data_IF_746725653987
#
_entry.id   IF_746725653987
#
_cell.length_a   1.000
_cell.length_b   1.000
_cell.length_c   1.000
_cell.angle_alpha   90.00
_cell.angle_beta   90.00
_cell.angle_gamma   90.00
#
_symmetry.space_group_name_H-M   'P 1'
#
loop_
_entity.id
_entity.type
_entity.pdbx_description
1 polymer ?
#
# COMPACT_ATOMS: atom_id res chain seq x y z
N UNK A 1 -15.03 -23.68 -34.71
CA UNK A 1 -14.02 -23.65 -34.36
C UNK A 1 -13.94 -21.81 -34.96
N UNK A 2 -13.18 -21.11 -33.48
CA UNK A 2 -13.36 -19.81 -33.43
C UNK A 2 -12.03 -19.73 -33.82
N UNK A 3 -11.78 -18.74 -34.83
CA UNK A 3 -10.04 -18.50 -34.96
C UNK A 3 -9.65 -17.27 -34.14
N UNK A 4 -9.06 -17.71 -33.24
CA UNK A 4 -8.41 -16.50 -32.40
C UNK A 4 -7.83 -16.07 -32.81
N UNK A 5 -7.56 -14.49 -33.63
CA UNK A 5 -6.93 -13.58 -34.10
C UNK A 5 -6.25 -13.21 -32.76
N UNK A 6 -4.93 -13.42 -32.82
CA UNK A 6 -3.69 -12.51 -31.35
C UNK A 6 -3.32 -11.48 -32.42
N UNK A 7 -4.03 -10.50 -31.74
CA UNK A 7 -3.34 -9.19 -32.59
C UNK A 7 -2.28 -9.31 -31.72
N UNK A 8 -1.51 -9.22 -32.14
CA UNK A 8 0.03 -8.49 -31.30
C UNK A 8 -0.04 -7.06 -31.59
N UNK A 9 -0.67 -6.09 -30.61
CA UNK A 9 -0.88 -4.84 -30.49
C UNK A 9 1.22 -3.83 -29.81
N UNK A 10 1.54 -4.68 -30.94
CA UNK A 10 3.06 -3.67 -30.59
C UNK A 10 2.30 -2.37 -30.89
N UNK A 11 2.43 -1.47 -29.75
CA UNK A 11 2.56 0.01 -29.49
C UNK A 11 3.64 -0.06 -29.42
N UNK A 12 4.25 0.50 -31.04
CA UNK A 12 5.50 1.19 -31.68
C UNK A 12 6.21 1.96 -30.84
N UNK A 13 6.78 1.43 -29.76
CA UNK A 13 8.19 2.26 -28.85
C UNK A 13 9.16 2.13 -30.11
N UNK A 14 8.77 3.17 -31.32
CA UNK A 14 10.31 3.79 -31.73
C UNK A 14 11.18 4.36 -31.18
N UNK A 15 12.24 4.39 -30.28
CA UNK A 15 13.21 4.87 -29.92
C UNK A 15 14.17 3.76 -29.20
N UNK A 16 14.74 2.79 -30.17
CA UNK A 16 16.42 2.06 -30.40
C UNK A 16 17.09 3.35 -30.35
N UNK A 17 17.86 3.72 -29.12
CA UNK A 17 19.25 4.00 -29.11
C UNK A 17 19.88 4.94 -28.07
N UNK A 18 20.82 4.61 -27.03
CA UNK A 18 21.02 5.04 -26.43
C UNK A 18 20.33 5.63 -24.87
N UNK A 19 20.58 4.34 -23.95
CA UNK A 19 21.18 4.47 -22.22
C UNK A 19 20.70 6.13 -21.29
N UNK A 20 19.40 6.13 -21.10
CA UNK A 20 19.05 7.02 -20.25
C UNK A 20 17.76 6.19 -19.72
N UNK A 21 17.83 5.85 -18.81
CA UNK A 21 16.75 5.65 -17.90
C UNK A 21 15.66 6.44 -18.07
N UNK A 22 14.77 7.00 -18.82
CA UNK A 22 13.79 8.17 -18.58
C UNK A 22 12.71 7.49 -18.04
N UNK A 23 12.78 8.05 -16.93
CA UNK A 23 11.09 7.57 -15.99
C UNK A 23 10.23 8.45 -16.77
N UNK A 24 9.69 7.79 -17.82
CA UNK A 24 8.27 7.62 -18.47
C UNK A 24 7.27 8.09 -17.34
N UNK A 25 6.97 9.05 -16.84
CA UNK A 25 5.90 9.69 -16.13
C UNK A 25 4.37 9.49 -17.28
N UNK A 26 3.27 8.17 -17.13
CA UNK A 26 2.38 8.85 -18.00
C UNK A 26 1.83 10.25 -17.78
N UNK A 27 1.04 10.91 -18.50
CA UNK A 27 0.59 12.05 -18.39
C UNK A 27 -0.85 11.69 -17.64
N UNK A 28 -1.36 13.02 -17.34
CA UNK A 28 -2.45 12.68 -16.03
C UNK A 28 -3.47 12.15 -16.74
N UNK A 29 -4.41 11.70 -16.83
CA UNK A 29 -5.52 10.93 -17.50
C UNK A 29 -4.88 9.46 -18.35
N UNK A 30 -3.58 8.92 -18.47
CA UNK A 30 -3.28 7.85 -19.10
C UNK A 30 -2.96 6.72 -18.47
N UNK A 31 -3.14 6.12 -18.75
CA UNK A 31 -3.09 4.69 -18.55
C UNK A 31 -2.21 3.92 -19.28
N UNK A 32 -0.79 3.28 -19.27
CA UNK A 32 -0.13 2.70 -19.99
C UNK A 32 0.21 1.21 -18.94
N UNK A 33 0.40 0.21 -20.01
CA UNK A 33 1.30 -1.07 -19.29
C UNK A 33 2.08 -1.49 -20.38
N UNK A 34 3.13 -2.11 -19.92
CA UNK A 34 4.22 -2.75 -20.34
C UNK A 34 4.33 -4.43 -20.03
N UNK A 35 4.56 -4.95 -20.60
CA UNK A 35 5.13 -6.58 -19.94
C UNK A 35 5.65 -7.27 -20.86
N UNK A 36 6.29 -8.20 -20.81
CA UNK A 36 6.69 -9.17 -21.75
C UNK A 36 5.13 -9.74 -22.78
N UNK A 37 4.42 -9.81 -21.86
CA UNK A 37 3.22 -10.66 -22.79
C UNK A 37 1.91 -9.79 -22.30
N UNK A 38 1.12 -9.28 -23.81
CA UNK A 38 -0.36 -8.35 -23.13
C UNK A 38 -1.13 -8.94 -24.07
N UNK A 39 -1.95 -9.35 -23.17
CA UNK A 39 -3.49 -9.04 -23.97
C UNK A 39 -4.44 -8.42 -23.61
N UNK A 40 -5.00 -7.55 -24.84
CA UNK A 40 -5.80 -6.62 -24.28
C UNK A 40 -7.60 -7.14 -25.41
N UNK A 41 -8.43 -7.12 -24.77
CA UNK A 41 -10.02 -6.81 -25.74
C UNK A 41 -10.30 -5.56 -25.35
N UNK A 42 -10.48 -4.69 -26.88
CA UNK A 42 -10.76 -3.46 -26.56
C UNK A 42 -12.17 -3.24 -26.69
N UNK A 43 -13.18 -4.14 -26.91
CA UNK A 43 -14.88 -4.25 -26.66
C UNK A 43 -14.90 -4.18 -25.31
N UNK A 44 -14.57 -4.98 -24.54
CA UNK A 44 -14.49 -4.76 -22.90
C UNK A 44 -13.78 -4.21 -22.03
N UNK A 45 -12.70 -3.56 -22.38
CA UNK A 45 -11.44 -3.50 -21.84
C UNK A 45 -10.79 -4.32 -21.00
N UNK A 46 -11.03 -5.32 -20.69
CA UNK A 46 -10.30 -6.31 -20.16
C UNK A 46 -9.07 -6.42 -20.73
N UNK A 47 -8.11 -6.58 -19.73
CA UNK A 47 -6.36 -6.69 -20.16
C UNK A 47 -5.70 -7.94 -19.02
N UNK A 48 -4.61 -8.46 -19.80
CA UNK A 48 -3.77 -9.24 -19.28
C UNK A 48 -2.43 -9.20 -19.09
N UNK A 49 -1.65 -9.17 -18.10
CA UNK A 49 -0.46 -8.70 -18.34
C UNK A 49 0.53 -9.93 -17.79
N UNK A 50 2.21 -10.13 -18.28
CA UNK A 50 2.98 -11.32 -17.46
C UNK A 50 4.16 -11.07 -18.30
N UNK A 51 4.98 -11.11 -17.19
CA UNK A 51 6.82 -11.25 -16.85
C UNK A 51 6.83 -9.45 -17.10
N UNK A 52 7.66 -8.27 -16.29
CA UNK A 52 8.20 -7.87 -16.16
C UNK A 52 7.04 -6.47 -16.04
N UNK A 53 5.88 -6.93 -15.27
CA UNK A 53 4.83 -5.59 -15.91
C UNK A 53 5.07 -4.57 -15.25
N UNK A 54 4.95 -3.25 -15.74
CA UNK A 54 4.76 -2.36 -15.70
C UNK A 54 3.76 -1.67 -15.53
N UNK A 55 2.59 -1.04 -14.91
CA UNK A 55 1.71 0.04 -14.98
C UNK A 55 2.19 1.32 -14.74
N UNK A 56 1.43 2.13 -15.90
CA UNK A 56 1.53 3.92 -15.53
C UNK A 56 0.44 4.20 -15.35
N UNK A 57 -0.22 5.16 -14.24
CA UNK A 57 -1.58 5.69 -14.62
C UNK A 57 -1.29 7.02 -13.61
N UNK A 58 -2.02 8.09 -14.29
CA UNK A 58 -1.86 9.25 -13.26
C UNK A 58 -0.87 9.88 -12.20
N UNK A 59 0.37 9.57 -12.59
CA UNK A 59 1.77 9.75 -12.43
C UNK A 59 2.04 9.05 -11.35
N UNK A 60 1.07 7.48 -11.48
CA UNK A 60 1.55 6.34 -10.67
C UNK A 60 2.25 5.32 -11.60
N UNK A 61 3.50 4.62 -10.17
CA UNK A 61 3.90 3.71 -11.39
C UNK A 61 3.72 2.46 -10.26
N UNK A 62 3.27 1.36 -10.88
CA UNK A 62 3.24 -0.11 -10.35
C UNK A 62 3.97 -1.14 -11.57
N UNK A 63 5.10 -1.98 -10.38
CA UNK A 63 5.47 -3.24 -11.15
C UNK A 63 4.79 -4.03 -10.67
N UNK A 64 4.82 -5.63 -11.04
CA UNK A 64 4.40 -6.91 -10.53
C UNK A 64 5.02 -7.74 -11.88
N UNK A 65 4.85 -8.89 -11.34
CA UNK A 65 5.30 -10.35 -12.14
C UNK A 65 3.84 -10.52 -13.48
N UNK A 66 2.72 -10.54 -12.47
CA UNK A 66 1.53 -10.44 -13.63
C UNK A 66 0.58 -9.37 -13.13
N UNK A 67 0.05 -9.34 -14.16
CA UNK A 67 -1.65 -8.19 -13.95
C UNK A 67 -2.76 -8.51 -14.70
N UNK A 68 -3.85 -8.27 -14.23
CA UNK A 68 -5.48 -8.50 -15.30
C UNK A 68 -5.70 -7.03 -14.15
N UNK A 69 -6.31 -6.37 -15.34
CA UNK A 69 -7.24 -4.96 -15.01
C UNK A 69 -7.89 -4.85 -15.84
N UNK A 70 -9.17 -3.80 -15.75
CA UNK A 70 -9.94 -3.40 -16.82
C UNK A 70 -10.14 -1.82 -17.03
N UNK A 71 -9.69 -1.42 -18.21
CA UNK A 71 -9.96 0.29 -18.25
C UNK A 71 -10.85 0.64 -18.18
N UNK A 72 -11.92 0.36 -18.62
CA UNK A 72 -13.50 1.24 -18.22
C UNK A 72 -13.57 0.90 -16.97
N UNK A 73 -13.47 -0.07 -16.02
CA UNK A 73 -14.13 -0.10 -14.49
C UNK A 73 -12.79 0.49 -13.50
N UNK A 74 -11.53 0.42 -14.17
CA UNK A 74 -10.30 0.86 -13.53
C UNK A 74 -10.37 -0.17 -12.32
N UNK A 75 -10.78 -1.52 -12.35
CA UNK A 75 -10.28 -2.33 -11.36
C UNK A 75 -9.18 -3.00 -12.09
N UNK A 76 -8.40 -3.79 -11.20
CA UNK A 76 -7.01 -4.56 -11.65
C UNK A 76 -6.54 -5.38 -10.32
N UNK A 77 -5.71 -6.22 -10.44
CA UNK A 77 -4.91 -7.25 -9.77
C UNK A 77 -3.85 -7.14 -9.97
N UNK A 78 -2.62 -6.95 -9.37
CA UNK A 78 -1.42 -6.77 -9.54
C UNK A 78 -1.07 -8.76 -8.54
N UNK A 79 0.42 -9.11 -9.06
CA UNK A 79 0.69 -10.45 -8.62
C UNK A 79 1.84 -10.40 -8.81
N UNK A 80 2.89 -10.94 -7.53
CA UNK A 80 4.15 -11.23 -7.46
C UNK A 80 5.14 -10.19 -7.54
N UNK A 81 5.73 -10.16 -6.50
CA UNK A 81 6.45 -8.76 -6.24
C UNK A 81 6.14 -7.55 -6.38
N UNK A 82 5.02 -7.21 -6.31
CA UNK A 82 4.39 -6.19 -6.21
C UNK A 82 5.01 -4.79 -5.45
N UNK A 83 5.33 -3.68 -6.34
CA UNK A 83 5.95 -2.29 -5.84
C UNK A 83 5.25 -1.46 -7.02
N UNK A 84 4.31 -0.22 -5.54
CA UNK A 84 3.61 0.71 -6.17
C UNK A 84 3.64 1.86 -5.53
N UNK A 85 4.34 2.98 -6.45
CA UNK A 85 4.44 4.61 -5.82
C UNK A 85 3.72 5.31 -6.59
N UNK A 86 2.87 6.10 -5.35
CA UNK A 86 1.97 7.19 -6.29
C UNK A 86 1.81 8.22 -5.40
N UNK A 87 1.71 9.71 -5.35
CA UNK A 87 1.53 10.94 -4.11
C UNK A 87 2.21 10.65 -3.21
N UNK A 88 3.57 9.98 -3.10
CA UNK A 88 4.09 9.92 -2.17
C UNK A 88 4.20 8.99 -1.24
N UNK A 89 3.24 7.94 -1.53
CA UNK A 89 2.98 6.67 -0.61
C UNK A 89 3.96 5.41 -1.52
N UNK A 90 4.62 5.10 -0.86
CA UNK A 90 5.09 3.49 -1.44
C UNK A 90 4.59 2.32 -0.93
N UNK A 91 4.31 1.65 -1.60
CA UNK A 91 3.63 0.21 -1.19
C UNK A 91 4.21 -1.36 -1.56
N UNK A 92 4.53 -2.31 -0.99
CA UNK A 92 5.26 -3.23 -1.20
C UNK A 92 4.33 -4.51 -1.10
N UNK A 93 3.82 -5.61 -1.18
CA UNK A 93 3.07 -6.57 -1.21
C UNK A 93 3.11 -7.73 -2.39
N UNK A 94 2.59 -8.99 -1.72
CA UNK A 94 2.46 -10.16 -2.95
C UNK A 94 1.19 -10.02 -3.70
N UNK A 95 0.15 -9.26 -3.16
CA UNK A 95 -0.88 -8.99 -4.01
C UNK A 95 -1.31 -7.15 -4.01
N UNK A 96 -1.79 -6.52 -5.26
CA UNK A 96 -2.04 -5.63 -4.78
C UNK A 96 -3.36 -5.58 -5.70
N UNK A 97 -4.75 -4.68 -4.70
CA UNK A 97 -5.85 -5.33 -6.04
C UNK A 97 -6.19 -4.01 -5.66
N UNK A 98 -7.05 -3.28 -6.72
CA UNK A 98 -7.88 -2.04 -6.76
C UNK A 98 -9.03 -2.48 -6.84
N UNK A 99 -10.11 -2.16 -6.23
CA UNK A 99 -11.41 -2.17 -6.43
C UNK A 99 -12.21 -1.41 -7.52
N UNK A 100 -11.91 0.17 -7.05
CA UNK A 100 -11.61 0.92 -7.80
C UNK A 100 -10.95 2.57 -7.60
N UNK A 101 -11.38 3.61 -8.08
CA UNK A 101 -10.49 4.58 -8.31
C UNK A 101 -10.03 4.88 -7.02
N UNK A 102 -10.49 4.75 -5.58
CA UNK A 102 -10.30 4.94 -4.58
C UNK A 102 -10.41 4.24 -3.49
N UNK A 103 -10.44 2.98 -3.52
CA UNK A 103 -10.56 1.52 -2.75
C UNK A 103 -9.07 0.69 -3.41
N UNK A 104 -8.32 0.45 -2.54
CA UNK A 104 -7.63 -0.95 -3.10
C UNK A 104 -7.28 -1.36 -1.53
N UNK A 105 -6.57 -2.74 -1.69
CA UNK A 105 -6.14 -3.64 -0.68
C UNK A 105 -4.67 -3.89 -1.30
N UNK A 106 -3.67 -3.91 -0.33
CA UNK A 106 -2.32 -4.53 -0.22
C UNK A 106 -2.06 -6.24 0.28
N UNK A 107 -1.89 -7.14 0.00
CA UNK A 107 -2.08 -8.56 0.38
C UNK A 107 -0.89 -9.18 0.59
N UNK A 108 -0.76 -9.76 1.52
CA UNK A 108 0.57 -10.99 1.37
C UNK A 108 1.75 -9.80 2.02
N UNK A 109 2.09 -10.08 3.08
CA UNK A 109 3.46 -8.92 3.79
C UNK A 109 3.30 -7.49 3.53
N UNK A 110 1.73 -6.94 3.59
CA UNK A 110 1.71 -5.74 2.94
C UNK A 110 2.66 -4.69 3.78
N UNK A 111 3.14 -3.57 2.95
CA UNK A 111 3.91 -2.52 4.10
C UNK A 111 3.30 -1.49 2.80
N UNK A 112 2.55 -0.29 3.64
CA UNK A 112 2.60 1.04 2.96
C UNK A 112 3.27 1.98 3.54
N UNK A 113 4.18 3.13 2.97
CA UNK A 113 4.53 3.79 3.74
C UNK A 113 4.22 5.20 3.22
N UNK A 114 4.07 6.50 3.74
CA UNK A 114 3.61 7.58 3.60
C UNK A 114 4.06 8.53 4.33
N UNK A 115 4.80 9.85 4.29
CA UNK A 115 5.56 10.91 4.78
C UNK A 115 5.95 10.65 6.26
N UNK A 116 6.91 9.81 5.70
CA UNK A 116 8.30 8.98 6.62
C UNK A 116 7.18 8.11 7.76
N UNK A 117 6.41 7.58 8.07
CA UNK A 117 5.60 6.39 8.19
C UNK A 117 4.68 5.13 7.41
N UNK A 118 5.10 4.23 8.80
CA UNK A 118 4.50 2.73 7.72
C UNK A 118 3.50 1.88 8.13
N UNK A 119 2.62 1.59 8.10
CA UNK A 119 1.95 0.19 7.94
C UNK A 119 2.15 -0.91 7.33
N UNK A 120 2.39 -2.03 8.26
CA UNK A 120 2.44 -3.47 7.55
C UNK A 120 1.59 -4.15 8.27
N UNK A 121 0.99 -5.69 7.59
CA UNK A 121 0.22 -6.34 7.99
C UNK A 121 0.10 -7.39 7.07
N UNK A 122 0.04 -8.72 7.42
CA UNK A 122 -0.88 -9.41 6.11
C UNK A 122 -1.73 -8.81 5.14
N UNK A 123 -2.43 -7.78 5.19
CA UNK A 123 -3.78 -6.98 4.58
C UNK A 123 -3.89 -5.81 5.11
N UNK A 124 -3.60 -5.25 4.25
CA UNK A 124 -3.63 -3.18 4.57
C UNK A 124 -4.84 -3.43 3.44
N UNK A 125 -6.15 -2.54 3.58
CA UNK A 125 -7.17 -1.67 2.79
C UNK A 125 -7.10 -0.52 3.33
N UNK A 126 -7.01 0.58 1.70
CA UNK A 126 -6.62 1.37 1.83
C UNK A 126 -7.65 2.31 1.39
N UNK A 127 -8.78 3.64 1.91
CA UNK A 127 -9.85 3.95 1.30
C UNK A 127 -8.95 5.53 1.08
N UNK A 128 -8.85 5.69 -0.16
CA UNK A 128 -8.43 7.29 -0.39
C UNK A 128 -9.12 7.95 -0.16
N UNK A 129 -10.83 8.40 -0.19
CA UNK A 129 -11.51 9.89 -0.60
C UNK A 129 -11.28 9.74 1.33
N UNK A 130 -11.58 8.74 2.29
CA UNK A 130 -11.14 8.90 3.83
C UNK A 130 -9.65 8.94 4.38
N UNK A 131 -9.07 9.30 3.54
CA UNK A 131 -7.25 8.77 3.91
C UNK A 131 -7.45 8.12 5.13
N UNK A 132 -7.55 6.73 4.96
CA UNK A 132 -8.19 5.57 6.29
C UNK A 132 -7.67 5.02 5.63
N UNK A 133 -7.09 3.58 6.49
CA UNK A 133 -6.29 2.44 6.04
C UNK A 133 -6.81 2.00 7.38
N UNK A 134 -6.99 0.24 7.19
CA UNK A 134 -7.34 -0.63 7.81
C UNK A 134 -6.66 -1.73 7.92
N UNK A 135 -5.69 -2.65 8.72
CA UNK A 135 -5.11 -3.71 8.86
C UNK A 135 -5.65 -5.26 9.02
N UNK A 136 -6.17 -6.22 8.47
CA UNK A 136 -6.58 -7.12 8.65
C UNK A 136 -5.44 -8.83 8.77
N UNK A 137 -5.22 -9.60 9.58
CA UNK A 137 -4.48 -10.86 8.99
C UNK A 137 -3.71 -11.30 10.49
N UNK A 138 -4.55 -10.95 11.31
CA UNK A 138 -3.87 -10.97 13.11
C UNK A 138 -2.48 -10.69 13.47
N UNK A 139 -2.07 -9.86 12.65
CA UNK A 139 -0.89 -8.79 13.31
C UNK A 139 -0.64 -7.48 12.24
N UNK A 140 -0.22 -6.66 12.78
CA UNK A 140 -0.11 -5.01 12.18
C UNK A 140 1.06 -4.83 13.08
N UNK A 141 1.60 -3.49 12.42
CA UNK A 141 2.55 -2.92 13.02
C UNK A 141 2.63 -1.08 12.46
N UNK A 142 2.36 -0.10 12.89
CA UNK A 142 2.69 1.46 12.81
C UNK A 142 4.35 1.77 13.17
N UNK A 143 4.44 2.26 12.23
CA UNK A 143 6.39 2.96 12.71
C UNK A 143 6.00 4.02 12.40
N UNK A 144 6.35 5.23 13.19
CA UNK A 144 6.35 6.80 12.94
C UNK A 144 7.37 7.61 12.94
N UNK A 145 7.68 8.22 12.25
CA UNK A 145 8.69 8.98 11.76
C UNK A 145 9.64 9.71 12.88
N UNK A 146 9.41 9.06 13.80
CA UNK A 146 10.66 9.30 15.43
C UNK A 146 11.10 7.60 15.74
N UNK A 147 10.43 6.92 14.67
CA UNK A 147 10.77 5.60 15.32
C UNK A 147 10.01 4.95 16.09
N UNK A 148 9.33 5.03 16.94
CA UNK A 148 8.49 4.76 17.76
C UNK A 148 7.34 3.66 16.57
N UNK A 149 7.10 3.02 17.56
CA UNK A 149 6.90 1.41 17.13
C UNK A 149 5.37 0.87 17.81
N UNK A 150 4.44 0.59 17.23
CA UNK A 150 3.30 0.07 17.77
C UNK A 150 3.05 -0.85 17.00
N UNK A 151 2.74 -2.02 17.99
CA UNK A 151 1.96 -3.78 17.61
C UNK A 151 1.75 -3.65 17.56
N UNK A 152 0.56 -4.65 17.06
CA UNK A 152 -1.14 -5.29 17.10
C UNK A 152 -1.26 -6.40 16.53
N UNK A 153 -2.98 -6.69 16.62
CA UNK A 153 -3.48 -7.86 15.76
C UNK A 153 -4.55 -7.30 14.84
N UNK A 154 -4.85 -5.65 14.98
CA UNK A 154 -5.60 -4.87 14.40
C UNK A 154 -5.26 -3.64 14.43
N UNK A 155 -4.69 -2.52 13.15
CA UNK A 155 -4.65 -1.14 13.24
C UNK A 155 -5.53 -0.70 12.30
N UNK A 156 -6.46 0.63 13.02
CA UNK A 156 -7.38 1.14 12.05
C UNK A 156 -6.62 2.49 12.23
N UNK A 157 -5.93 3.07 11.14
CA UNK A 157 -5.46 4.39 10.84
C UNK A 157 -5.97 5.37 10.31
N UNK A 158 -6.33 6.38 10.87
CA UNK A 158 -7.10 7.60 9.85
C UNK A 158 -5.73 8.84 10.10
N UNK A 159 -5.38 9.01 8.61
CA UNK A 159 -3.88 9.96 8.58
C UNK A 159 -4.73 10.83 8.20
N UNK A 160 -5.82 11.49 8.22
CA UNK A 160 -5.96 12.71 8.18
C UNK A 160 -6.09 13.71 9.64
N UNK A 161 -6.43 12.85 10.14
CA UNK A 161 -6.43 12.80 11.95
C UNK A 161 -5.51 12.74 12.63
N UNK A 162 -4.57 11.96 12.23
CA UNK A 162 -3.05 11.03 12.00
C UNK A 162 -3.42 10.50 13.66
N UNK A 163 -4.69 10.23 13.74
CA UNK A 163 -5.32 8.82 14.77
C UNK A 163 -4.97 7.40 14.34
N UNK A 164 -4.20 6.78 15.12
CA UNK A 164 -3.97 4.70 14.95
C UNK A 164 -5.10 4.55 16.57
N UNK A 165 -5.85 3.47 16.16
CA UNK A 165 -6.28 2.93 16.60
C UNK A 165 -6.36 1.69 16.69
N UNK A 166 -5.44 0.81 17.84
CA UNK A 166 -5.16 -0.07 17.93
C UNK A 166 -5.75 -1.08 18.82
N UNK A 167 -5.54 -2.43 18.47
CA UNK A 167 -6.49 -3.59 19.22
C UNK A 167 -5.90 -5.01 19.18
N UNK A 168 -6.10 -6.12 19.90
CA UNK A 168 -5.67 -6.90 20.59
C UNK A 168 -4.08 -7.64 20.84
N UNK A 169 -3.61 -7.32 22.08
CA UNK A 169 -2.34 -6.76 22.95
C UNK A 169 -1.67 -6.52 21.92
N UNK A 170 -1.68 -5.08 22.31
CA UNK A 170 -1.16 -3.55 21.91
C UNK A 170 0.11 -3.78 22.20
N UNK A 171 1.11 -3.42 21.63
CA UNK A 171 2.33 -2.78 21.87
C UNK A 171 3.40 -1.60 21.68
N UNK A 172 3.56 -0.91 22.47
CA UNK A 172 4.37 0.74 21.92
C UNK A 172 5.71 0.52 22.25
N UNK A 173 6.67 0.73 21.37
CA UNK A 173 8.09 1.13 21.87
C UNK A 173 8.71 2.41 21.07
N UNK A 174 9.21 3.29 22.12
CA UNK A 174 9.96 4.19 21.10
C UNK A 174 10.76 4.91 22.48
N UNK A 175 12.12 4.37 21.33
CA UNK A 175 13.47 4.94 22.02
C UNK A 175 13.40 6.22 21.97
N UNK A 176 12.68 7.20 21.23
CA UNK A 176 12.81 8.74 21.51
C UNK A 176 12.26 9.03 22.57
N UNK A 177 11.39 8.33 23.25
CA UNK A 177 10.53 8.93 24.32
C UNK A 177 11.06 7.85 25.28
N UNK A 178 11.54 7.00 25.34
CA UNK A 178 12.11 5.96 26.88
C UNK A 178 11.03 5.55 27.08
N UNK A 179 9.96 4.89 26.28
CA UNK A 179 8.83 4.72 26.66
C UNK A 179 8.10 2.96 26.27
N UNK A 180 7.76 2.39 26.92
CA UNK A 180 7.73 1.24 26.32
C UNK A 180 6.24 0.68 26.88
N UNK A 181 4.93 0.64 26.64
CA UNK A 181 3.79 0.25 26.97
C UNK A 181 3.17 -1.12 26.55
N UNK A 182 2.30 -1.53 27.18
CA UNK A 182 1.01 -2.68 26.66
C UNK A 182 -0.44 -2.19 27.36
N UNK A 183 -1.24 -3.04 26.16
CA UNK A 183 -2.70 -2.43 26.38
C UNK A 183 -4.03 -3.45 26.04
N UNK A 184 -4.98 -3.54 25.88
CA UNK A 184 -5.85 -3.84 25.43
C UNK A 184 -6.35 -3.72 24.33
N UNK A 185 -5.80 -2.34 24.01
CA UNK A 185 -6.63 -1.57 23.05
C UNK A 185 -5.35 0.07 23.30
N UNK A 186 -5.12 0.59 22.41
CA UNK A 186 -4.55 1.78 22.33
C UNK A 186 -5.01 2.74 21.24
N UNK A 187 -5.25 3.76 22.13
CA UNK A 187 -5.44 5.29 20.75
C UNK A 187 -3.60 6.09 20.49
N UNK A 188 -3.41 5.84 19.56
CA UNK A 188 -2.03 6.78 19.39
C UNK A 188 -2.15 7.78 18.37
N UNK A 189 -1.95 8.84 18.77
CA UNK A 189 -2.06 10.35 18.35
C UNK A 189 -0.58 10.45 17.09
N UNK A 190 -0.23 10.12 16.13
CA UNK A 190 1.04 10.43 15.36
C UNK A 190 1.38 11.64 14.89
N UNK A 191 0.78 13.07 15.67
CA UNK A 191 0.99 13.93 15.22
C UNK A 191 2.06 14.48 16.75
N UNK A 192 2.50 16.08 16.45
CA UNK A 192 3.26 16.52 17.22
C UNK A 192 3.24 16.39 18.57
N UNK A 193 1.54 16.43 19.17
CA UNK A 193 1.75 15.89 20.63
C UNK A 193 2.21 14.42 21.08
N UNK A 194 2.03 13.53 20.27
CA UNK A 194 2.29 12.11 20.37
C UNK A 194 1.56 11.51 21.59
N UNK A 195 0.48 12.16 21.84
CA UNK A 195 -0.45 11.49 22.98
C UNK A 195 -0.77 9.96 22.98
N UNK A 196 -0.69 9.46 23.80
CA UNK A 196 -1.01 7.99 23.87
C UNK A 196 -1.91 7.57 24.93
N UNK A 197 -3.40 6.83 24.63
CA UNK A 197 -3.88 6.32 25.52
C UNK A 197 -4.03 4.36 25.76
N UNK A 198 -3.95 4.50 26.58
CA UNK A 198 -3.83 2.86 26.87
C UNK A 198 -5.58 2.60 27.36
N UNK A 199 -5.96 1.52 27.44
CA UNK A 199 -7.07 1.46 27.85
C UNK A 199 -7.00 -0.36 27.50
N UNK A 200 -7.35 -1.11 28.74
CA UNK A 200 -7.62 -2.18 29.48
C UNK A 200 -5.94 -3.03 29.64
N UNK A 201 -6.05 -3.41 30.59
CA UNK A 201 -4.71 -4.18 31.29
C UNK A 201 -3.66 -3.48 30.87
N UNK A 202 -3.40 -2.23 31.06
CA UNK A 202 -2.96 -1.07 30.82
C UNK A 202 -1.70 -1.08 32.08
N UNK A 203 0.17 -1.28 31.22
CA UNK A 203 0.84 -0.84 31.58
C UNK A 203 1.79 -0.14 30.53
N UNK A 204 2.80 1.25 31.36
CA UNK A 204 3.53 2.41 30.96
C UNK A 204 4.72 2.25 31.82
N UNK A 205 5.77 2.12 31.23
CA UNK A 205 6.90 2.28 31.52
C UNK A 205 8.00 3.63 30.65
N UNK A 206 7.82 4.86 31.73
CA UNK A 206 8.71 5.86 30.38
C UNK A 206 9.72 6.64 31.86
N UNK A 207 11.15 6.51 31.29
CA UNK A 207 12.19 6.63 32.04
C UNK A 207 12.52 6.25 33.19
N UNK A 208 12.27 4.95 32.91
CA UNK A 208 12.20 4.14 34.37
C UNK A 208 11.01 4.50 35.42
N UNK A 209 9.89 5.20 35.03
CA UNK A 209 9.04 5.43 36.20
C UNK A 209 7.97 4.02 35.71
N UNK A 210 7.05 3.19 36.11
CA UNK A 210 6.30 2.25 35.75
C UNK A 210 4.79 2.84 36.34
N UNK A 211 3.87 3.02 35.27
CA UNK A 211 2.15 2.71 36.16
C UNK A 211 1.88 1.71 35.37
N UNK A 212 0.68 1.33 36.20
CA UNK A 212 -0.53 0.25 35.76
C UNK A 212 -1.47 0.12 36.38
#
# INVERSE_FOLDING_TARGET
>A
MINKKKILLTVAAALLSLGIAATAMAAPGQFSVQADELEYDLKTGNGFARGNVVLLQDGGKATADYATFNSKSKQGTLKGNVVADRDGSHIVCSEFIVHNENDMSAVGNASMSKDGRTIAADRVDYYKLREYAETTGGWARLTDTDGSVLDAAKIDYDMKSGIATATGGVTIESQARKLSASADRVIYETSKSGYVELIGNATATQNGNTVS
#
